data_IF_280898493750
#
_entry.id   IF_280898493750
#
_cell.length_a   1.000
_cell.length_b   1.000
_cell.length_c   1.000
_cell.angle_alpha   90.00
_cell.angle_beta   90.00
_cell.angle_gamma   90.00
#
_symmetry.space_group_name_H-M   'P 1'
#
loop_
_entity.id
_entity.type
_entity.pdbx_description
1 polymer ?
#
# COMPACT_ATOMS: atom_id res chain seq x y z
N UNK A 1 1.00 16.54 -25.11
CA UNK A 1 1.27 15.38 -24.53
C UNK A 1 1.36 15.85 -23.20
N UNK A 2 0.89 16.19 -21.93
CA UNK A 2 1.08 16.75 -20.97
C UNK A 2 0.53 16.20 -20.07
N UNK A 3 1.05 16.04 -18.46
CA UNK A 3 0.97 15.43 -17.15
C UNK A 3 -0.33 14.62 -16.82
N UNK A 4 0.15 13.76 -16.46
CA UNK A 4 -0.44 12.89 -15.19
C UNK A 4 0.60 12.42 -14.66
N UNK A 5 1.05 13.22 -13.79
CA UNK A 5 1.80 13.44 -12.30
C UNK A 5 1.51 14.10 -12.08
N UNK A 6 0.45 14.05 -10.93
CA UNK A 6 -0.38 15.19 -10.50
C UNK A 6 -0.67 14.49 -8.77
N UNK A 7 -0.32 12.84 -8.75
CA UNK A 7 -0.04 12.84 -6.84
C UNK A 7 0.70 11.21 -7.01
N UNK A 8 1.47 10.93 -7.93
CA UNK A 8 2.38 9.44 -8.16
C UNK A 8 3.24 9.96 -6.53
N UNK A 9 2.54 9.19 -5.56
CA UNK A 9 3.01 8.98 -4.26
C UNK A 9 3.93 7.41 -3.95
N UNK A 10 5.57 7.54 -4.31
CA UNK A 10 5.51 5.93 -4.90
C UNK A 10 5.79 5.01 -3.04
N UNK A 11 5.76 5.88 -1.96
CA UNK A 11 5.21 5.08 -1.00
C UNK A 11 4.22 4.57 -0.81
N UNK A 12 3.18 4.42 -1.88
CA UNK A 12 1.95 3.74 -1.58
C UNK A 12 2.12 2.32 -2.66
N UNK A 13 2.88 2.01 -3.69
CA UNK A 13 3.28 1.34 -4.23
C UNK A 13 4.46 0.29 -3.48
N UNK A 14 5.28 0.86 -2.95
CA UNK A 14 6.16 0.24 -1.98
C UNK A 14 5.43 -0.27 -0.57
N UNK A 15 4.30 0.52 -0.26
CA UNK A 15 3.16 -0.19 0.85
C UNK A 15 2.61 -1.40 0.27
N UNK A 16 2.14 -1.12 -0.75
CA UNK A 16 1.74 -2.27 -1.17
C UNK A 16 2.15 -3.71 -1.85
N UNK A 17 3.13 -3.39 -1.98
CA UNK A 17 4.57 -4.49 -2.38
C UNK A 17 4.41 -4.91 -0.79
N UNK A 18 4.75 -4.32 -0.02
CA UNK A 18 4.85 -4.86 1.36
C UNK A 18 3.80 -5.77 1.91
N UNK A 19 3.04 -5.43 1.83
CA UNK A 19 1.52 -5.66 2.07
C UNK A 19 1.15 -6.61 1.18
N UNK A 20 1.55 -7.10 -0.33
CA UNK A 20 1.06 -8.34 -0.66
C UNK A 20 2.34 -9.29 -0.25
N UNK A 21 3.45 -9.04 0.09
CA UNK A 21 4.50 -10.21 0.49
C UNK A 21 4.59 -10.65 2.13
N UNK A 22 4.09 -9.91 2.95
CA UNK A 22 4.00 -9.76 4.38
C UNK A 22 3.12 -11.14 4.56
N UNK A 23 3.29 -11.93 5.57
CA UNK A 23 2.21 -12.58 5.52
C UNK A 23 1.49 -12.06 6.85
N UNK A 24 -0.19 -11.89 6.86
CA UNK A 24 -1.13 -11.45 7.93
C UNK A 24 -1.06 -12.20 9.22
N UNK A 25 -0.21 -12.86 9.66
CA UNK A 25 0.24 -13.75 11.04
C UNK A 25 1.23 -12.35 11.27
N UNK A 26 2.34 -11.89 10.74
CA UNK A 26 3.39 -11.02 10.51
C UNK A 26 2.61 -9.57 11.16
N UNK A 27 2.05 -9.32 10.85
CA UNK A 27 1.27 -8.16 11.08
C UNK A 27 0.40 -7.94 12.50
N UNK A 28 0.97 -7.84 13.38
CA UNK A 28 0.67 -7.64 14.93
C UNK A 28 -0.44 -6.27 14.57
N UNK A 29 -0.29 -5.45 13.78
CA UNK A 29 -1.34 -4.37 13.82
C UNK A 29 -2.33 -4.41 12.47
N UNK A 30 -3.64 -3.30 12.82
CA UNK A 30 -4.40 -3.41 11.79
C UNK A 30 -3.40 -2.61 10.20
N UNK A 31 -3.77 -2.89 9.25
CA UNK A 31 -2.81 -2.25 8.19
C UNK A 31 -3.00 -0.98 7.68
N UNK A 32 -3.99 -0.29 8.26
CA UNK A 32 -3.93 1.17 8.12
C UNK A 32 -3.03 2.46 9.19
N UNK A 33 -3.14 1.53 10.46
CA UNK A 33 -2.22 2.27 11.38
C UNK A 33 -0.36 1.71 11.64
N UNK A 34 -0.38 0.44 10.80
CA UNK A 34 0.67 -0.24 10.10
C UNK A 34 1.16 0.58 9.02
N UNK A 35 0.65 1.26 8.41
CA UNK A 35 1.08 1.75 6.70
C UNK A 35 1.69 3.05 7.06
N UNK A 36 0.51 3.68 8.04
CA UNK A 36 0.91 5.19 8.68
C UNK A 36 1.99 5.36 9.30
N UNK A 37 2.31 4.38 10.07
CA UNK A 37 3.42 4.56 11.00
C UNK A 37 4.98 3.86 11.01
N UNK A 38 4.77 3.00 9.46
CA UNK A 38 5.93 2.44 8.92
C UNK A 38 6.29 3.25 7.39
N UNK A 39 5.38 3.88 7.19
CA UNK A 39 5.53 4.45 5.33
C UNK A 39 5.23 6.13 5.21
N UNK A 40 4.66 6.40 6.78
CA UNK A 40 4.56 8.05 6.52
C UNK A 40 3.01 8.30 6.12
N UNK A 41 2.55 6.94 5.26
CA UNK A 41 1.01 7.53 4.50
C UNK A 41 0.40 8.51 5.43
N UNK A 42 -0.69 8.98 4.79
CA UNK A 42 -2.00 9.46 5.24
C UNK A 42 -3.28 8.09 5.21
N UNK A 43 -4.09 8.51 6.03
CA UNK A 43 -4.97 7.61 5.91
C UNK A 43 -6.04 6.94 4.39
N UNK A 44 -6.11 8.02 3.55
CA UNK A 44 -6.55 8.14 2.21
C UNK A 44 -5.21 6.79 1.58
N UNK A 45 -4.20 7.39 1.77
CA UNK A 45 -2.86 6.59 1.01
C UNK A 45 -2.74 5.39 1.63
N UNK A 46 -2.90 4.89 2.53
CA UNK A 46 -3.08 4.02 3.56
C UNK A 46 -3.91 2.76 2.49
N UNK A 47 -5.53 3.45 2.58
CA UNK A 47 -6.26 2.50 2.11
C UNK A 47 -5.93 2.43 0.37
N UNK A 48 -5.47 3.27 0.03
CA UNK A 48 -4.77 2.81 -1.89
C UNK A 48 -4.07 1.63 -1.59
N UNK A 49 -3.21 1.90 -0.61
CA UNK A 49 -1.97 0.93 -0.97
C UNK A 49 -2.48 -0.70 -0.85
N UNK A 50 -3.33 -0.75 0.61
CA UNK A 50 -4.08 -1.55 1.29
C UNK A 50 -5.09 -2.21 -0.71
N UNK A 51 -5.80 -1.78 -1.01
CA UNK A 51 -6.24 -1.96 -2.51
C UNK A 51 -5.49 -2.46 -3.38
N UNK A 52 -4.20 -1.76 -3.93
CA UNK A 52 -3.18 -2.05 -4.73
C UNK A 52 -2.26 -3.81 -4.38
N UNK A 53 -2.53 -3.57 -3.01
CA UNK A 53 -1.50 -5.14 -2.36
C UNK A 53 -2.47 -6.20 -2.94
N UNK A 54 -3.83 -5.91 -2.85
CA UNK A 54 -5.17 -6.95 -3.19
C UNK A 54 -5.24 -7.38 -5.00
N UNK A 55 -5.01 -6.30 -5.53
CA UNK A 55 -4.67 -6.49 -6.87
C UNK A 55 -3.34 -7.01 -7.58
N UNK A 56 -2.33 -6.75 -6.86
CA UNK A 56 -0.96 -7.82 -6.83
C UNK A 56 -0.99 -9.42 -6.34
N UNK A 57 -1.97 -9.45 -5.06
CA UNK A 57 -2.04 -10.53 -4.83
C UNK A 57 -3.49 -11.57 -5.61
N UNK A 58 -3.93 -10.47 -6.11
CA UNK A 58 -5.62 -11.71 -7.11
C UNK A 58 -4.48 -11.72 -8.51
N UNK A 59 -3.50 -10.44 -8.86
CA UNK A 59 -2.81 -10.95 -10.13
C UNK A 59 -2.07 -12.11 -10.31
N UNK A 60 -1.42 -12.73 -8.87
CA UNK A 60 -0.04 -13.84 -8.63
C UNK A 60 -0.85 -14.78 -8.83
N UNK A 61 -1.99 -15.21 -8.88
CA UNK A 61 -2.75 -16.12 -8.94
C UNK A 61 -2.96 -17.10 -10.45
#
# INVERSE_FOLDING_TARGET
MTCADEHYNPRIDEAAAWLATTPRRQRDQPAVPLLRERFGLMPAEACRAIAEANLILARAV
#
